data_IF_328532625706
#
_entry.id   IF_328532625706
#
_cell.length_a   1.000
_cell.length_b   1.000
_cell.length_c   1.000
_cell.angle_alpha   90.00
_cell.angle_beta   90.00
_cell.angle_gamma   90.00
#
_symmetry.space_group_name_H-M   'P 1'
#
loop_
_entity.id
_entity.type
_entity.pdbx_description
1 polymer ?
#
# COMPACT_ATOMS: atom_id res chain seq x y z
N UNK A 1 -7.45 6.93 -16.09
CA UNK A 1 -7.33 7.56 -14.57
C UNK A 1 -7.85 5.86 -13.41
N UNK A 2 -7.28 5.79 -13.16
CA UNK A 2 -7.45 4.35 -11.97
C UNK A 2 -6.97 5.65 -11.01
N UNK A 3 -8.09 5.55 -9.66
CA UNK A 3 -7.99 5.42 -8.10
C UNK A 3 -7.71 4.29 -6.89
N UNK A 4 -6.91 4.65 -6.51
CA UNK A 4 -6.43 3.69 -5.39
C UNK A 4 -6.87 4.55 -4.31
N UNK A 5 -7.51 3.52 -2.99
CA UNK A 5 -8.06 3.95 -1.40
C UNK A 5 -6.67 3.63 -0.78
N UNK A 6 -6.25 5.21 -0.33
CA UNK A 6 -5.13 5.08 0.34
C UNK A 6 -5.47 4.28 1.80
N UNK A 7 -5.03 3.02 2.38
CA UNK A 7 -5.50 2.52 3.51
C UNK A 7 -7.20 2.11 3.38
N UNK A 8 -7.78 1.94 2.11
CA UNK A 8 -9.40 1.53 1.76
C UNK A 8 -9.77 2.64 2.04
N UNK A 9 -11.05 2.95 1.69
CA UNK A 9 -11.97 3.64 2.14
C UNK A 9 -13.27 3.93 3.57
N UNK A 10 -12.48 4.95 4.84
CA UNK A 10 -12.91 4.95 5.86
C UNK A 10 -13.78 6.13 5.35
N UNK A 11 -14.61 5.91 7.02
CA UNK A 11 -15.63 6.93 7.29
C UNK A 11 -15.74 6.42 9.33
N UNK A 12 -16.58 7.36 9.69
CA UNK A 12 -16.68 7.23 10.85
C UNK A 12 -17.36 6.06 11.53
N UNK A 13 -17.27 4.74 10.73
CA UNK A 13 -17.93 3.38 11.26
C UNK A 13 -16.80 2.65 11.17
N UNK A 14 -15.80 3.04 9.80
CA UNK A 14 -14.80 1.93 9.45
C UNK A 14 -13.47 2.68 9.32
N UNK A 15 -12.30 1.95 10.14
CA UNK A 15 -10.88 2.54 10.32
C UNK A 15 -10.14 2.15 9.39
N UNK A 16 -9.13 2.84 8.91
CA UNK A 16 -7.99 2.12 8.28
C UNK A 16 -7.19 0.98 8.17
N UNK A 17 -6.76 0.59 7.36
CA UNK A 17 -5.98 -0.67 7.07
C UNK A 17 -7.00 -1.74 7.58
N UNK A 18 -7.92 -1.97 7.19
CA UNK A 18 -9.55 -3.27 7.90
C UNK A 18 -9.87 -3.77 6.60
N UNK A 19 -10.20 -4.59 7.05
CA UNK A 19 -10.98 -5.61 5.64
C UNK A 19 -12.09 -4.75 5.47
N UNK A 20 -12.67 -4.36 6.27
CA UNK A 20 -14.15 -3.43 6.17
C UNK A 20 -13.74 -2.31 5.24
N UNK A 21 -12.26 -1.40 5.72
CA UNK A 21 -12.08 -0.57 4.85
C UNK A 21 -12.10 -0.69 3.11
N UNK A 22 -11.12 -2.44 2.68
CA UNK A 22 -11.20 -2.55 1.44
C UNK A 22 -12.28 -2.79 0.88
N UNK A 23 -13.12 -3.40 1.49
CA UNK A 23 -14.63 -3.64 0.48
C UNK A 23 -15.17 -2.69 0.54
N UNK A 24 -15.12 -1.44 1.30
CA UNK A 24 -15.93 -0.24 0.91
C UNK A 24 -15.41 0.20 0.08
N UNK A 25 -13.77 0.48 0.28
CA UNK A 25 -13.78 1.22 -1.31
C UNK A 25 -13.91 0.31 -2.53
N UNK A 26 -13.80 -1.11 -2.77
CA UNK A 26 -14.35 -2.18 -3.75
C UNK A 26 -15.83 -1.60 -4.13
N UNK A 27 -16.62 -1.81 -2.77
CA UNK A 27 -18.16 -1.39 -3.16
C UNK A 27 -18.28 0.24 -3.74
N UNK A 28 -17.11 0.72 -3.13
CA UNK A 28 -17.47 2.51 -3.98
C UNK A 28 -16.60 2.74 -5.28
N UNK A 29 -16.55 1.23 -5.82
CA UNK A 29 -15.98 1.68 -7.13
C UNK A 29 -14.67 2.44 -7.53
N UNK A 30 -13.61 2.04 -6.41
CA UNK A 30 -12.16 2.51 -6.15
C UNK A 30 -11.57 0.92 -7.04
N UNK A 31 -10.26 1.65 -8.25
CA UNK A 31 -9.72 0.77 -9.28
C UNK A 31 -8.61 -0.05 -8.54
N UNK A 32 -8.83 0.15 -6.86
CA UNK A 32 -7.78 -0.59 -6.25
C UNK A 32 -7.43 -0.02 -4.82
N UNK A 33 -7.08 -0.65 -4.24
CA UNK A 33 -6.74 -0.60 -2.64
C UNK A 33 -5.20 -0.47 -2.25
N UNK A 34 -4.79 0.51 -1.40
CA UNK A 34 -3.52 0.48 -0.77
C UNK A 34 -3.55 -0.12 0.43
N UNK A 35 -2.48 -0.55 1.01
CA UNK A 35 -2.39 -1.08 2.35
C UNK A 35 -0.54 -1.00 2.96
N UNK A 36 -0.51 -1.14 4.09
CA UNK A 36 0.88 -1.17 4.94
C UNK A 36 0.95 -2.32 5.61
N UNK A 37 2.31 -3.48 5.65
CA UNK A 37 2.46 -3.84 5.69
C UNK A 37 3.50 -4.32 7.39
N UNK A 38 3.02 -5.00 8.35
CA UNK A 38 4.56 -5.35 8.95
C UNK A 38 4.41 -6.36 9.63
N UNK A 39 5.24 -7.13 10.54
CA UNK A 39 5.44 -8.48 11.29
C UNK A 39 5.12 -8.17 12.79
N UNK A 40 4.43 -9.15 13.03
CA UNK A 40 4.42 -9.27 14.70
C UNK A 40 5.74 -10.20 14.95
N UNK A 41 5.83 -10.21 17.01
CA UNK A 41 6.90 -11.26 16.64
C UNK A 41 6.71 -12.67 16.49
N UNK A 42 5.69 -13.29 16.13
CA UNK A 42 5.83 -14.23 15.94
C UNK A 42 6.02 -14.45 14.18
N UNK A 43 6.40 -13.52 13.72
CA UNK A 43 6.39 -13.51 11.79
C UNK A 43 5.37 -13.29 11.42
N UNK A 44 3.82 -12.90 12.08
CA UNK A 44 2.79 -12.93 11.04
C UNK A 44 2.91 -11.80 10.15
N UNK A 45 2.63 -11.80 9.32
CA UNK A 45 2.61 -10.31 8.46
C UNK A 45 1.12 -9.82 8.77
N UNK A 46 0.89 -8.36 9.20
CA UNK A 46 0.02 -7.89 9.24
C UNK A 46 -0.49 -6.22 8.85
N UNK A 47 -1.78 -6.35 8.52
CA UNK A 47 -1.77 -4.73 7.90
C UNK A 47 -1.91 -3.42 8.93
N UNK A 48 -0.68 -3.19 8.74
CA UNK A 48 -1.00 -1.49 10.09
C UNK A 48 0.18 -0.83 9.20
N UNK A 49 -0.31 -0.01 9.40
CA UNK A 49 0.83 1.59 9.54
C UNK A 49 2.21 2.20 10.01
N UNK A 50 0.96 1.84 11.37
CA UNK A 50 2.41 2.41 12.86
C UNK A 50 3.29 1.11 13.18
N UNK A 51 4.03 1.58 13.91
CA UNK A 51 5.28 0.41 14.99
C UNK A 51 4.27 0.01 15.80
N UNK A 52 3.16 1.46 16.42
CA UNK A 52 2.59 1.17 17.47
C UNK A 52 1.22 1.22 16.85
N UNK A 53 0.55 -0.30 17.95
CA UNK A 53 -1.33 0.05 17.29
C UNK A 53 -1.76 0.90 18.01
N UNK A 54 -1.21 1.75 18.92
CA UNK A 54 -1.82 2.91 20.09
C UNK A 54 -3.04 3.72 18.98
N UNK A 55 -2.48 4.28 18.18
CA UNK A 55 -3.17 5.46 17.37
C UNK A 55 -4.78 4.50 16.66
N UNK A 56 -4.65 3.32 16.27
CA UNK A 56 -5.59 2.32 15.40
C UNK A 56 -6.49 1.71 16.23
N UNK A 57 -6.17 1.83 17.41
CA UNK A 57 -6.30 0.46 18.05
C UNK A 57 -6.96 1.03 19.24
N UNK A 58 -7.45 0.29 20.59
CA UNK A 58 -7.33 0.66 21.70
C UNK A 58 -6.66 -0.03 23.11
N UNK A 59 -5.38 -0.36 21.86
CA UNK A 59 -4.37 -0.76 22.92
C UNK A 59 -3.24 0.15 22.78
N UNK A 60 -1.88 -0.34 23.72
CA UNK A 60 -0.74 -0.01 23.66
C UNK A 60 0.48 -0.87 23.33
N UNK A 61 1.31 -0.55 22.14
CA UNK A 61 2.01 -1.84 22.27
C UNK A 61 3.05 -1.14 21.08
N UNK A 62 3.76 -2.02 20.76
CA UNK A 62 4.89 -1.73 19.37
C UNK A 62 4.76 -3.40 18.99
N UNK A 63 3.86 -3.16 17.63
CA UNK A 63 3.43 -4.58 16.85
C UNK A 63 4.49 -5.82 16.93
N UNK A 64 5.79 -5.58 16.78
CA UNK A 64 6.84 -6.06 16.90
C UNK A 64 7.38 -6.60 18.00
N UNK A 65 6.61 -6.80 18.97
CA UNK A 65 6.59 -7.08 20.44
C UNK A 65 5.41 -8.17 20.83
N UNK A 66 4.18 -7.84 20.01
CA UNK A 66 3.05 -8.61 20.13
C UNK A 66 3.21 -9.64 19.37
N UNK A 67 2.59 -11.11 19.69
CA UNK A 67 2.34 -12.31 18.67
C UNK A 67 0.92 -11.71 18.57
N UNK A 68 0.85 -12.43 17.17
CA UNK A 68 -0.87 -12.17 16.34
C UNK A 68 -1.80 -12.57 17.51
N UNK A 69 -1.58 -13.50 18.29
CA UNK A 69 -2.96 -14.24 19.80
C UNK A 69 -3.20 -12.69 20.46
N UNK A 70 -1.91 -12.15 20.85
CA UNK A 70 -2.17 -11.09 21.65
C UNK A 70 -2.65 -9.33 20.69
N UNK A 71 -2.61 -9.24 19.85
CA UNK A 71 -3.26 -8.40 18.53
C UNK A 71 -4.51 -8.45 18.91
N UNK A 72 -4.96 -9.60 18.59
CA UNK A 72 -6.91 -10.15 18.62
C UNK A 72 -7.10 -9.57 20.11
N UNK A 73 -6.66 -9.17 21.16
CA UNK A 73 -7.21 -8.98 22.59
C UNK A 73 -7.98 -7.09 22.11
N UNK A 74 -7.48 -6.81 21.17
CA UNK A 74 -7.37 -4.95 20.89
C UNK A 74 -8.32 -4.78 19.61
N UNK A 75 -9.07 -3.58 19.78
CA UNK A 75 -10.26 -3.16 18.73
C UNK A 75 -9.80 -2.15 18.10
N UNK A 76 -9.26 -3.04 16.61
CA UNK A 76 -8.88 -2.17 15.55
C UNK A 76 -10.08 -1.12 15.04
N UNK A 77 -10.92 -1.58 15.06
CA UNK A 77 -12.34 -0.60 14.71
C UNK A 77 -12.71 0.61 15.91
N UNK A 78 -14.15 1.12 15.02
CA UNK A 78 -14.47 2.02 15.97
C UNK A 78 -15.13 1.34 17.67
N UNK A 79 -15.33 2.35 18.24
CA UNK A 79 -15.82 1.97 20.03
C UNK A 79 -17.48 0.78 19.45
N UNK A 80 -17.87 1.61 18.11
CA UNK A 80 -19.35 0.93 18.04
C UNK A 80 -18.98 0.12 16.89
N UNK A 81 -18.54 -0.43 16.18
CA UNK A 81 -17.98 -1.00 15.15
C UNK A 81 -16.36 -2.06 15.26
N UNK A 82 -16.42 -3.09 16.39
CA UNK A 82 -15.11 -3.83 16.42
C UNK A 82 -14.65 -4.50 15.47
N UNK A 83 -12.91 -3.97 15.05
CA UNK A 83 -12.25 -4.94 14.20
C UNK A 83 -11.08 -5.82 14.85
N UNK A 84 -10.61 -6.68 13.87
CA UNK A 84 -9.36 -6.83 14.72
C UNK A 84 -8.17 -6.87 13.32
N UNK A 85 -7.01 -6.47 14.05
CA UNK A 85 -6.26 -6.17 12.69
C UNK A 85 -5.83 -7.95 11.93
N UNK A 86 -6.45 -7.35 10.73
CA UNK A 86 -6.29 -7.85 9.43
C UNK A 86 -4.94 -8.74 8.95
N UNK A 87 -4.24 -9.73 8.55
CA UNK A 87 -3.26 -10.41 8.08
C UNK A 87 -3.56 -10.01 6.66
N UNK A 88 -2.12 -9.99 5.73
CA UNK A 88 -1.95 -9.80 4.50
C UNK A 88 -3.04 -11.17 4.41
N UNK A 89 -2.90 -12.18 4.37
CA UNK A 89 -3.00 -13.43 4.02
C UNK A 89 -4.22 -13.45 4.09
N UNK A 90 -5.40 -12.64 5.12
CA UNK A 90 -6.47 -12.27 5.05
C UNK A 90 -7.01 -11.71 3.97
N UNK A 91 -6.46 -10.39 3.85
CA UNK A 91 -6.91 -9.69 3.02
C UNK A 91 -7.07 -10.12 1.64
N UNK A 92 -5.56 -10.58 1.20
CA UNK A 92 -5.49 -11.18 -0.42
C UNK A 92 -6.69 -12.46 -0.59
N UNK A 93 -6.76 -12.97 0.54
CA UNK A 93 -8.05 -14.49 0.30
C UNK A 93 -9.57 -13.41 0.06
N UNK A 94 -9.50 -12.43 0.74
CA UNK A 94 -11.36 -11.60 0.66
C UNK A 94 -10.93 -10.69 -0.38
N UNK A 95 -10.18 -9.94 -1.04
CA UNK A 95 -10.45 -9.15 -2.04
C UNK A 95 -9.79 -9.98 -3.35
N UNK A 96 -11.04 -9.39 -4.33
CA UNK A 96 -10.36 -10.17 -6.07
C UNK A 96 -10.37 -9.09 -6.82
N UNK A 97 -10.29 -9.70 -7.54
CA UNK A 97 -10.72 -8.56 -8.95
C UNK A 97 -10.24 -7.13 -9.22
N UNK A 98 -8.71 -6.74 -8.47
CA UNK A 98 -8.41 -5.75 -8.09
C UNK A 98 -6.47 -5.33 -7.92
N UNK A 99 -6.47 -3.89 -8.32
CA UNK A 99 -5.35 -3.58 -7.99
C UNK A 99 -5.03 -3.23 -6.72
N UNK A 100 -4.11 -4.00 -5.91
CA UNK A 100 -3.33 -3.66 -4.41
C UNK A 100 -2.11 -3.53 -4.44
N UNK A 101 -1.76 -2.12 -3.79
CA UNK A 101 -0.67 -1.58 -3.84
C UNK A 101 -0.46 -2.35 -2.36
N UNK A 102 0.89 -2.59 -1.88
CA UNK A 102 1.53 -3.02 -0.68
C UNK A 102 2.93 -2.04 0.12
N UNK A 103 2.56 -1.47 0.81
CA UNK A 103 4.09 -0.67 1.38
C UNK A 103 4.54 -1.73 2.25
N UNK A 104 5.93 -1.51 2.36
CA UNK A 104 5.99 -2.42 3.23
C UNK A 104 7.10 -1.82 4.08
N UNK A 105 6.87 -1.79 5.29
CA UNK A 105 7.30 -0.86 6.43
C UNK A 105 8.45 -1.34 6.98
N UNK A 106 9.30 -2.40 7.22
CA UNK A 106 10.23 -3.84 6.68
C UNK A 106 10.21 -4.55 6.19
N UNK A 107 11.43 -5.10 6.39
CA UNK A 107 12.02 -5.70 5.38
C UNK A 107 10.86 -7.04 5.14
N UNK A 108 10.36 -7.62 4.51
CA UNK A 108 9.55 -9.11 4.48
C UNK A 108 10.54 -9.84 3.08
N UNK A 109 10.44 -11.22 3.91
CA UNK A 109 10.94 -12.46 3.02
C UNK A 109 10.52 -12.68 1.44
N UNK A 110 10.95 -12.77 0.46
CA UNK A 110 10.10 -13.01 -0.72
C UNK A 110 9.67 -14.00 -0.66
N UNK A 111 10.31 -15.42 -0.29
CA UNK A 111 9.42 -16.00 0.08
C UNK A 111 8.15 -16.67 0.23
N UNK A 112 7.85 -16.23 1.01
CA UNK A 112 6.88 -15.88 2.20
C UNK A 112 5.59 -14.77 1.35
N UNK A 113 6.09 -13.52 0.98
CA UNK A 113 6.05 -12.89 0.33
C UNK A 113 5.04 -13.29 -0.65
N UNK A 114 5.91 -14.08 -1.72
CA UNK A 114 5.17 -14.54 -2.91
C UNK A 114 4.21 -15.59 -2.73
N UNK A 115 4.70 -16.35 -1.95
CA UNK A 115 3.45 -17.64 -0.98
C UNK A 115 2.18 -17.09 -0.40
N UNK A 116 2.22 -15.92 0.07
CA UNK A 116 1.00 -14.81 0.35
C UNK A 116 0.46 -14.56 -1.15
N UNK A 117 1.15 -14.11 -2.10
CA UNK A 117 0.66 -13.18 -3.02
C UNK A 117 -0.04 -14.48 -4.00
N UNK A 118 0.42 -15.56 -4.45
CA UNK A 118 0.03 -16.57 -5.03
C UNK A 118 -1.11 -17.11 -4.69
N UNK A 119 -2.41 -16.98 -3.65
CA UNK A 119 -3.06 -17.37 -2.75
C UNK A 119 -4.17 -16.82 -3.90
N UNK A 120 -4.42 -15.13 -4.51
CA UNK A 120 -4.96 -14.91 -5.04
C UNK A 120 -4.66 -14.77 -6.81
N UNK A 121 -4.82 -15.04 -7.39
CA UNK A 121 -3.71 -14.44 -8.98
C UNK A 121 -4.91 -13.88 -10.22
N UNK A 122 -6.09 -13.64 -9.07
CA UNK A 122 -6.86 -12.20 -9.60
C UNK A 122 -6.92 -10.94 -9.79
N UNK A 123 -5.91 -10.80 -8.47
CA UNK A 123 -5.39 -9.70 -8.14
C UNK A 123 -4.12 -8.93 -9.21
N UNK A 124 -3.82 -7.79 -9.27
CA UNK A 124 -2.69 -6.89 -9.50
C UNK A 124 -1.56 -6.50 -8.61
N UNK A 125 -0.76 -6.79 -8.40
CA UNK A 125 0.06 -6.91 -7.40
C UNK A 125 1.24 -5.79 -7.29
N UNK A 126 1.05 -4.37 -6.37
CA UNK A 126 2.03 -3.56 -6.71
C UNK A 126 2.65 -3.24 -5.26
N UNK A 127 3.99 -3.44 -5.23
CA UNK A 127 4.72 -3.65 -3.48
C UNK A 127 5.74 -2.58 -3.58
N UNK A 128 6.13 -1.61 -2.74
CA UNK A 128 6.83 -0.51 -2.87
C UNK A 128 6.78 -0.27 -1.52
N UNK A 129 8.26 0.67 -1.26
CA UNK A 129 8.25 1.19 -0.13
C UNK A 129 9.27 2.42 -0.25
N UNK A 130 9.39 3.46 1.10
CA UNK A 130 10.21 4.11 0.69
C UNK A 130 11.90 3.96 0.99
N UNK A 131 11.85 2.30 1.68
CA UNK A 131 13.31 1.96 1.79
C UNK A 131 13.93 1.00 0.44
N UNK A 132 14.44 1.66 -0.46
CA UNK A 132 14.77 0.71 -1.93
C UNK A 132 15.10 -0.73 -1.60
N UNK A 133 15.94 -0.68 -0.15
CA UNK A 133 16.63 -2.25 0.19
C UNK A 133 15.59 -3.15 0.51
N UNK A 134 14.03 -2.99 0.54
CA UNK A 134 13.35 -3.72 1.23
C UNK A 134 12.74 -4.03 -0.33
N UNK A 135 12.65 -3.22 -1.23
CA UNK A 135 12.49 -3.65 -2.58
C UNK A 135 13.60 -4.47 -3.75
N UNK A 136 14.84 -3.68 -2.90
CA UNK A 136 15.70 -4.50 -3.71
C UNK A 136 15.86 -5.98 -3.60
N UNK A 137 15.44 -6.50 -2.07
CA UNK A 137 15.74 -8.03 -1.95
C UNK A 137 14.32 -8.81 -2.10
N UNK A 138 13.40 -7.81 -2.96
CA UNK A 138 12.38 -8.71 -3.75
C UNK A 138 13.09 -8.85 -5.49
N UNK A 139 13.38 -8.18 -5.72
CA UNK A 139 14.30 -8.38 -7.30
C UNK A 139 14.13 -9.83 -7.77
N UNK A 140 13.40 -9.88 -8.99
CA UNK A 140 12.69 -11.32 -9.43
C UNK A 140 11.85 -11.99 -8.59
N UNK A 141 10.94 -11.10 -8.30
CA UNK A 141 9.64 -11.64 -7.63
C UNK A 141 8.70 -11.33 -9.24
N UNK A 142 7.67 -12.03 -9.45
CA UNK A 142 7.08 -12.23 -10.30
C UNK A 142 5.99 -10.42 -10.38
N UNK A 143 5.96 -10.05 -9.47
CA UNK A 143 4.96 -8.54 -9.07
C UNK A 143 5.72 -7.39 -9.73
N UNK A 144 4.86 -6.22 -10.06
CA UNK A 144 5.08 -4.80 -10.21
C UNK A 144 5.80 -4.59 -8.47
N UNK A 145 7.22 -4.25 -8.65
CA UNK A 145 8.44 -3.37 -7.64
C UNK A 145 8.15 -1.84 -8.16
N UNK A 146 8.22 -1.29 -6.96
CA UNK A 146 8.15 0.56 -7.08
C UNK A 146 8.66 1.28 -6.12
N UNK A 147 9.30 2.21 -5.95
CA UNK A 147 9.67 3.00 -4.95
C UNK A 147 8.99 4.34 -4.43
N UNK A 148 8.87 4.33 -2.95
CA UNK A 148 7.99 6.06 -3.13
C UNK A 148 9.11 6.96 -2.44
N UNK A 149 9.07 7.93 -3.66
CA UNK A 149 9.85 9.15 -3.21
C UNK A 149 9.57 10.29 -2.78
N UNK A 150 10.02 10.96 -2.13
CA UNK A 150 10.16 12.19 -1.63
C UNK A 150 10.65 12.97 -1.95
N UNK A 151 11.55 12.85 -2.88
CA UNK A 151 12.62 13.70 -3.78
C UNK A 151 13.10 12.92 -5.16
N UNK A 152 13.04 13.64 -6.08
CA UNK A 152 13.78 13.40 -6.89
C UNK A 152 15.53 12.50 -7.14
N UNK A 153 15.90 11.70 -7.18
CA UNK A 153 17.08 11.34 -6.91
C UNK A 153 18.27 10.92 -8.55
N UNK A 154 18.43 11.33 -9.23
CA UNK A 154 18.88 10.70 -10.73
C UNK A 154 20.01 9.91 -10.19
N UNK A 155 20.89 9.82 -9.20
CA UNK A 155 21.87 8.35 -8.71
C UNK A 155 21.19 7.32 -8.48
N UNK A 156 19.63 7.06 -8.30
CA UNK A 156 19.11 6.06 -8.37
C UNK A 156 18.67 5.12 -9.88
N UNK A 157 19.24 4.22 -9.96
CA UNK A 157 19.44 3.16 -11.02
C UNK A 157 17.67 2.53 -10.75
N UNK A 158 16.76 3.46 -11.68
CA UNK A 158 15.58 3.03 -12.10
C UNK A 158 15.06 1.69 -12.64
N UNK A 159 15.96 1.40 -13.63
CA UNK A 159 15.82 0.36 -14.71
C UNK A 159 14.88 -1.16 -13.97
N UNK A 160 15.36 -1.23 -12.41
CA UNK A 160 15.08 -2.00 -11.48
C UNK A 160 13.71 -2.68 -11.25
N UNK A 161 12.95 -1.00 -11.47
CA UNK A 161 11.48 -1.41 -11.02
C UNK A 161 10.40 -0.86 -12.21
N UNK A 162 9.20 -0.94 -11.60
CA UNK A 162 7.66 -1.06 -12.76
C UNK A 162 7.13 0.31 -12.53
N UNK A 163 7.51 1.24 -11.40
CA UNK A 163 6.74 1.87 -11.42
C UNK A 163 7.67 2.94 -10.13
N UNK A 164 6.90 4.72 -10.06
CA UNK A 164 7.46 4.81 -9.16
C UNK A 164 6.27 5.61 -8.40
N UNK A 165 6.44 5.96 -7.08
CA UNK A 165 5.34 6.73 -6.14
C UNK A 165 6.00 8.49 -5.90
N UNK A 166 5.10 9.43 -6.73
CA UNK A 166 5.39 10.90 -6.24
C UNK A 166 4.54 11.56 -5.60
N UNK A 167 5.23 12.08 -5.02
CA UNK A 167 4.58 13.23 -4.08
C UNK A 167 3.23 14.06 -4.75
N UNK A 168 2.41 14.62 -4.85
CA UNK A 168 1.56 15.49 -5.59
C UNK A 168 2.32 16.60 -5.51
N UNK A 169 3.01 17.33 -4.36
CA UNK A 169 3.55 18.54 -4.43
C UNK A 169 4.70 18.63 -5.12
N UNK A 170 5.17 17.51 -5.67
CA UNK A 170 6.34 16.88 -6.61
C UNK A 170 6.23 17.28 -7.81
N UNK A 171 5.27 16.73 -8.23
CA UNK A 171 4.48 16.25 -9.53
C UNK A 171 4.70 17.32 -10.42
N UNK A 172 5.00 17.38 -11.47
CA UNK A 172 5.28 18.17 -13.10
C UNK A 172 5.67 17.37 -14.09
N UNK A 173 5.43 18.29 -15.19
CA UNK A 173 5.94 17.62 -16.56
C UNK A 173 7.22 16.87 -16.81
N UNK A 174 7.67 17.62 -16.55
CA UNK A 174 9.53 17.15 -16.35
C UNK A 174 9.80 15.66 -15.97
N UNK A 175 9.23 15.84 -14.37
CA UNK A 175 9.11 14.37 -13.56
C UNK A 175 9.00 13.35 -14.58
N UNK A 176 7.18 13.42 -15.11
CA UNK A 176 6.09 12.67 -15.79
C UNK A 176 7.32 12.25 -16.91
N UNK A 177 8.37 13.24 -18.03
CA UNK A 177 8.44 12.85 -19.12
C UNK A 177 9.76 11.98 -18.78
N UNK A 178 10.48 12.64 -17.36
CA UNK A 178 11.44 11.33 -17.01
C UNK A 178 11.38 9.94 -16.81
N UNK A 179 10.34 10.23 -16.17
CA UNK A 179 10.13 8.79 -15.93
C UNK A 179 9.04 7.47 -16.69
N UNK A 180 8.59 8.36 -17.53
CA UNK A 180 7.78 7.56 -18.79
C UNK A 180 8.69 7.41 -19.87
N UNK A 181 9.88 8.27 -20.78
CA UNK A 181 11.07 7.80 -20.96
C UNK A 181 11.92 7.16 -20.84
N UNK A 182 11.82 6.25 -19.25
CA UNK A 182 12.89 5.08 -19.56
C UNK A 182 11.37 3.74 -19.00
N UNK A 183 9.98 4.37 -19.16
CA UNK A 183 8.91 2.71 -18.87
C UNK A 183 8.73 2.60 -17.86
N UNK A 184 8.91 3.78 -16.75
CA UNK A 184 8.58 3.64 -15.51
C UNK A 184 6.70 4.41 -15.37
N UNK A 185 5.85 3.37 -14.96
CA UNK A 185 4.84 3.36 -14.52
C UNK A 185 4.92 5.00 -13.38
N UNK A 186 4.18 6.03 -13.57
CA UNK A 186 3.95 6.92 -12.77
C UNK A 186 2.57 6.57 -11.38
N UNK A 187 2.51 6.65 -10.49
CA UNK A 187 1.57 6.47 -9.04
C UNK A 187 1.71 8.15 -8.37
N UNK A 188 0.50 8.64 -8.86
CA UNK A 188 1.02 9.94 -7.62
C UNK A 188 0.14 9.41 -6.11
N UNK A 189 0.73 10.36 -4.84
CA UNK A 189 0.18 9.93 -3.97
C UNK A 189 -0.05 11.48 -2.82
N UNK A 190 -0.77 10.86 -2.20
CA UNK A 190 -1.26 12.01 -1.16
C UNK A 190 -1.54 13.33 -2.14
N UNK A 191 -3.12 12.83 -2.80
CA UNK A 191 -3.74 14.15 -2.85
C UNK A 191 -4.14 15.03 -2.24
N UNK A 192 -3.98 16.14 -2.00
CA UNK A 192 -4.46 17.39 -1.30
C UNK A 192 -5.24 18.62 -1.60
N UNK A 193 -5.37 18.84 -3.01
CA UNK A 193 -5.89 19.95 -4.22
C UNK A 193 -6.18 19.55 -5.14
N UNK A 194 -6.55 18.13 -5.52
CA UNK A 194 -6.94 18.36 -6.95
C UNK A 194 -6.60 18.79 -7.73
N UNK A 195 -5.25 19.16 -7.71
CA UNK A 195 -4.66 19.81 -8.79
C UNK A 195 -4.35 18.68 -10.10
N UNK A 196 -3.83 17.69 -9.66
CA UNK A 196 -3.15 16.69 -10.67
C UNK A 196 -4.05 15.97 -11.27
N UNK A 197 -5.37 16.04 -10.22
CA UNK A 197 -6.92 15.28 -10.82
C UNK A 197 -7.36 16.79 -11.79
N UNK A 198 -7.04 17.95 -12.09
CA UNK A 198 -7.59 18.86 -13.48
C UNK A 198 -7.34 18.83 -14.09
N UNK A 199 -5.69 18.27 -14.49
CA UNK A 199 -4.94 18.38 -15.62
C UNK A 199 -5.04 17.20 -16.25
N UNK A 200 -6.03 15.99 -15.60
CA UNK A 200 -5.85 14.33 -16.29
C UNK A 200 -5.74 14.45 -17.61
N UNK A 201 -6.04 15.63 -18.53
CA UNK A 201 -5.98 14.78 -20.42
C UNK A 201 -4.82 15.35 -20.40
N UNK A 202 -3.11 15.95 -19.59
CA UNK A 202 -2.01 16.30 -19.90
C UNK A 202 -0.78 14.69 -19.66
N UNK A 203 -1.57 13.80 -18.99
CA UNK A 203 -0.58 12.57 -18.75
C UNK A 203 -1.36 11.36 -19.20
N UNK A 204 -1.21 10.33 -19.88
CA UNK A 204 -2.05 9.29 -20.03
C UNK A 204 -1.10 8.36 -19.19
N UNK A 205 -2.01 7.35 -18.14
CA UNK A 205 -1.81 6.01 -17.82
C UNK A 205 -1.22 6.56 -16.34
N UNK A 206 -2.02 7.54 -16.05
CA UNK A 206 -1.53 7.97 -14.34
C UNK A 206 -2.39 6.93 -13.38
N UNK A 207 -1.77 6.46 -12.03
CA UNK A 207 -2.32 5.70 -10.97
C UNK A 207 -2.67 7.17 -9.77
N UNK A 208 -3.75 7.39 -8.88
CA UNK A 208 -3.62 8.33 -8.08
C UNK A 208 -4.01 7.63 -6.48
N UNK A 209 -3.28 7.60 -5.64
CA UNK A 209 -4.10 7.18 -4.34
C UNK A 209 -3.98 7.82 -3.59
N UNK A 210 -5.18 8.11 -2.64
CA UNK A 210 -6.21 9.01 -2.36
C UNK A 210 -6.83 8.72 -1.18
#
# INVERSE_FOLDING_TARGET
MEIIAHRGLTNDYIKENTLEAFKNAINNKYNGIELDIRKTKDNIIVVLHDKYINRTSDGIGNINKLTYKETLKYNFGTKKYKSKIPTLKEVIKNINNTNIFIELKESIDKEELNNILKLNKNNKYYIMSFNKEYINNLIGIKYNLGLINYVFNSFIDYSKYNFILVLEDLFNKDIYDYFNNINLEVVIYNIRNNISLKNKELFNNIKYIV
#
